data_IF_165782196176
#
_entry.id   IF_165782196176
#
_cell.length_a   1.000
_cell.length_b   1.000
_cell.length_c   1.000
_cell.angle_alpha   90.00
_cell.angle_beta   90.00
_cell.angle_gamma   90.00
#
_symmetry.space_group_name_H-M   'P 1'
#
loop_
_entity.id
_entity.type
_entity.pdbx_description
1 polymer ?
#
# COMPACT_ATOMS: atom_id res chain seq x y z
N UNK A 1 -14.69 -4.13 -15.95
CA UNK A 1 -14.24 -3.15 -16.33
C UNK A 1 -14.45 -1.82 -15.43
N UNK A 2 -14.29 -1.37 -14.55
CA UNK A 2 -14.80 -0.24 -13.70
C UNK A 2 -14.76 1.05 -13.87
N UNK A 3 -15.94 1.34 -14.09
CA UNK A 3 -16.57 2.84 -14.72
C UNK A 3 -15.69 4.10 -13.58
N UNK A 4 -15.60 3.53 -12.42
CA UNK A 4 -14.57 4.75 -12.02
C UNK A 4 -13.51 4.82 -11.90
N UNK A 5 -12.57 3.93 -12.09
CA UNK A 5 -11.01 4.21 -12.63
C UNK A 5 -10.98 4.02 -13.73
N UNK A 6 -12.21 4.23 -15.08
CA UNK A 6 -11.76 5.23 -16.09
C UNK A 6 -11.98 6.27 -15.67
N UNK A 7 -12.66 6.94 -15.14
CA UNK A 7 -12.74 8.44 -14.86
C UNK A 7 -12.03 8.96 -14.13
N UNK A 8 -11.48 8.08 -12.77
CA UNK A 8 -10.04 8.46 -12.23
C UNK A 8 -9.20 8.66 -12.89
N UNK A 9 -8.98 7.75 -13.79
CA UNK A 9 -7.73 7.85 -14.98
C UNK A 9 -7.63 9.29 -15.84
N UNK A 10 -8.36 9.80 -16.33
CA UNK A 10 -9.20 11.15 -16.98
C UNK A 10 -8.28 12.07 -16.39
N UNK A 11 -8.76 12.41 -14.86
CA UNK A 11 -8.11 13.18 -14.12
C UNK A 11 -6.40 13.31 -14.16
N UNK A 12 -5.93 14.04 -14.62
CA UNK A 12 -4.61 14.91 -14.62
C UNK A 12 -3.58 14.17 -13.45
N UNK A 13 -4.20 14.59 -12.04
CA UNK A 13 -3.18 13.94 -10.82
C UNK A 13 -2.91 12.64 -10.91
N UNK A 14 -4.08 12.08 -10.97
CA UNK A 14 -4.14 10.37 -10.78
C UNK A 14 -3.07 9.91 -11.83
N UNK A 15 -3.83 10.52 -13.40
CA UNK A 15 -2.89 9.62 -14.66
C UNK A 15 -1.14 9.86 -14.07
N UNK A 16 -0.71 11.30 -13.34
CA UNK A 16 1.03 11.37 -12.92
C UNK A 16 1.37 10.21 -12.44
N UNK A 17 0.48 10.11 -10.89
CA UNK A 17 0.40 8.66 -9.97
C UNK A 17 0.42 7.48 -10.44
N UNK A 18 -0.44 7.19 -11.56
CA UNK A 18 -0.63 5.53 -12.34
C UNK A 18 1.01 5.35 -12.77
N UNK A 19 1.48 6.39 -13.75
CA UNK A 19 2.57 6.79 -14.76
C UNK A 19 3.83 6.03 -13.86
N UNK A 20 3.92 7.23 -12.14
CA UNK A 20 5.10 6.64 -11.71
C UNK A 20 4.45 5.44 -10.78
N UNK A 21 3.44 4.40 -10.76
CA UNK A 21 3.54 3.94 -10.26
C UNK A 21 3.58 2.23 -10.93
N UNK A 22 3.91 2.77 -12.40
CA UNK A 22 4.43 1.83 -13.65
C UNK A 22 5.96 1.85 -13.58
N UNK A 23 6.59 3.05 -12.96
CA UNK A 23 7.82 2.96 -13.10
C UNK A 23 8.81 1.77 -12.21
N UNK A 24 9.77 1.13 -12.60
CA UNK A 24 10.55 -0.35 -11.89
C UNK A 24 11.19 0.46 -10.64
N UNK A 25 11.70 1.85 -11.19
CA UNK A 25 12.29 2.33 -9.59
C UNK A 25 12.10 3.81 -9.16
N UNK A 26 11.01 3.99 -8.38
CA UNK A 26 10.80 5.65 -8.26
C UNK A 26 10.40 5.80 -6.76
N UNK A 27 10.91 6.47 -6.48
CA UNK A 27 10.52 7.41 -5.23
C UNK A 27 9.65 8.51 -5.48
N UNK A 28 8.50 8.94 -4.51
CA UNK A 28 7.84 9.71 -4.86
C UNK A 28 6.68 10.12 -3.30
N UNK A 29 6.15 11.49 -3.63
CA UNK A 29 5.70 11.53 -2.56
C UNK A 29 4.33 12.35 -3.03
N UNK A 30 3.41 11.74 -2.79
CA UNK A 30 1.97 12.15 -3.05
C UNK A 30 1.50 13.29 -2.09
N UNK A 31 0.39 14.33 -1.81
CA UNK A 31 0.38 15.48 -1.79
C UNK A 31 -1.39 15.69 -1.70
N UNK A 32 -2.11 15.82 -0.64
CA UNK A 32 -3.31 15.70 -1.31
C UNK A 32 -4.52 14.70 -1.52
N UNK A 33 -3.99 14.02 -1.11
CA UNK A 33 -4.46 12.73 -1.13
C UNK A 33 -5.22 12.35 0.39
N UNK A 34 -6.82 12.31 0.48
CA UNK A 34 -7.50 11.76 1.75
C UNK A 34 -8.63 10.90 1.56
N UNK A 35 -8.93 10.20 2.74
CA UNK A 35 -9.83 9.40 3.02
C UNK A 35 -10.49 8.26 2.00
N UNK A 36 -11.31 8.00 1.44
CA UNK A 36 -11.04 6.84 0.22
C UNK A 36 -10.73 7.21 -0.86
N UNK A 37 -10.79 8.59 -1.55
CA UNK A 37 -9.59 8.94 -2.60
C UNK A 37 -8.23 8.27 -2.84
N UNK A 38 -7.79 8.49 -1.86
CA UNK A 38 -6.23 7.87 -1.98
C UNK A 38 -6.25 6.48 -2.10
N UNK A 39 -7.37 5.44 -1.51
CA UNK A 39 -6.89 4.22 -1.85
C UNK A 39 -8.05 3.93 -3.38
N UNK A 40 -9.02 4.77 -3.99
CA UNK A 40 -9.15 4.66 -5.08
C UNK A 40 -7.96 4.80 -6.34
N UNK A 41 -7.70 6.07 -6.19
CA UNK A 41 -6.29 6.22 -6.57
C UNK A 41 -5.43 5.62 -6.60
N UNK A 42 -5.13 4.52 -5.62
CA UNK A 42 -3.67 3.51 -6.15
C UNK A 42 -4.45 1.98 -6.05
N UNK A 43 -5.61 1.61 -6.05
CA UNK A 43 -6.74 0.81 -6.68
C UNK A 43 -6.30 0.77 -8.25
N UNK A 44 -6.84 2.15 -8.75
CA UNK A 44 -6.69 2.34 -10.26
C UNK A 44 -5.88 1.95 -10.82
N UNK A 45 -4.49 2.93 -10.07
CA UNK A 45 -2.94 2.27 -10.67
C UNK A 45 -2.85 1.04 -10.58
N UNK A 46 -3.07 0.38 -9.63
CA UNK A 46 -2.78 -1.29 -9.63
C UNK A 46 -3.78 -1.96 -10.56
N UNK A 47 -4.71 -1.42 -10.82
CA UNK A 47 -5.72 -2.26 -11.87
C UNK A 47 -4.93 -1.75 -13.39
N UNK A 48 -4.15 -0.84 -13.84
CA UNK A 48 -3.59 -0.46 -14.98
C UNK A 48 -2.58 -1.10 -14.95
N UNK A 49 -1.51 -1.67 -13.77
CA UNK A 49 -0.37 -1.95 -13.90
C UNK A 49 -0.37 -3.54 -12.51
N UNK A 50 -0.68 -4.10 -12.50
CA UNK A 50 -1.13 -5.09 -11.41
C UNK A 50 0.30 -5.60 -11.33
N UNK A 51 0.82 -5.49 -10.21
CA UNK A 51 2.17 -5.87 -9.56
C UNK A 51 2.09 -6.58 -7.71
N UNK A 52 3.18 -6.74 -7.38
CA UNK A 52 3.20 -7.30 -5.68
C UNK A 52 3.34 -5.27 -5.84
N UNK A 53 2.16 -5.26 -4.41
CA UNK A 53 1.75 -3.86 -4.00
C UNK A 53 1.97 -4.05 -2.22
N UNK A 54 2.86 -3.78 -1.51
CA UNK A 54 3.03 -3.41 -0.08
C UNK A 54 2.56 -2.14 0.31
N UNK A 55 1.35 -2.03 1.09
CA UNK A 55 1.00 -1.20 1.81
C UNK A 55 1.00 -1.08 3.38
N UNK A 56 1.56 -0.06 4.21
CA UNK A 56 2.19 0.29 4.82
C UNK A 56 1.58 1.45 5.64
N UNK A 57 0.88 1.54 7.14
CA UNK A 57 -0.10 2.02 7.09
C UNK A 57 0.03 2.54 9.00
N UNK A 58 -0.43 3.43 9.29
CA UNK A 58 0.00 4.25 10.83
C UNK A 58 -0.80 3.28 11.46
N UNK A 59 -1.34 2.52 11.66
CA UNK A 59 -2.10 1.70 12.29
C UNK A 59 -3.32 0.81 12.31
N UNK A 60 -3.78 0.08 12.92
CA UNK A 60 -5.28 -0.80 12.71
C UNK A 60 -6.44 -0.17 12.11
N UNK A 61 -6.63 1.04 12.46
CA UNK A 61 -7.84 1.25 11.57
C UNK A 61 -7.80 2.10 10.41
N UNK A 62 -6.43 2.48 10.34
CA UNK A 62 -6.15 2.93 8.48
C UNK A 62 -6.05 1.75 7.92
N UNK A 63 -5.60 0.21 8.39
CA UNK A 63 -5.48 -0.88 8.16
C UNK A 63 -6.63 -0.74 7.62
N UNK A 64 -7.46 -1.38 8.52
CA UNK A 64 -8.92 -1.78 7.81
C UNK A 64 -9.71 -1.26 7.24
N UNK A 65 -9.40 0.62 7.01
CA UNK A 65 -10.02 1.05 6.16
C UNK A 65 -9.50 0.83 4.44
N UNK A 66 -8.10 0.65 4.60
CA UNK A 66 -7.36 0.08 3.00
C UNK A 66 -7.80 -1.25 2.90
N UNK A 67 -7.92 -2.46 3.83
CA UNK A 67 -8.50 -3.62 3.23
C UNK A 67 -9.98 -3.53 2.88
N UNK A 68 -11.18 -2.87 3.95
CA UNK A 68 -12.20 -2.83 3.63
C UNK A 68 -12.61 -2.07 1.72
N UNK A 69 -11.86 -0.46 1.39
CA UNK A 69 -11.74 -0.22 0.14
C UNK A 69 -11.18 -0.76 -0.73
N UNK A 70 -10.07 -2.04 -0.69
CA UNK A 70 -9.43 -2.58 -2.25
C UNK A 70 -10.27 -3.89 -1.96
N UNK A 71 -11.02 -4.23 -0.95
CA UNK A 71 -11.43 -5.00 -1.48
C UNK A 71 -12.63 -4.96 -1.80
N UNK A 72 -13.44 -4.06 -1.56
CA UNK A 72 -14.67 -3.41 -2.24
C UNK A 72 -14.30 -2.56 -3.90
N UNK A 73 -13.31 -2.54 -4.24
CA UNK A 73 -12.60 -1.92 -5.14
C UNK A 73 -12.19 -2.60 -5.96
N UNK A 74 -11.29 -3.83 -5.81
CA UNK A 74 -10.38 -4.99 -6.71
C UNK A 74 -11.07 -6.21 -6.28
N UNK A 75 -12.14 -6.64 -6.46
CA UNK A 75 -12.86 -7.74 -5.99
C UNK A 75 -12.14 -9.10 -6.39
N UNK A 76 -11.41 -9.24 -7.61
CA UNK A 76 -10.35 -10.10 -8.19
C UNK A 76 -8.85 -10.29 -7.76
N UNK A 77 -8.98 -9.55 -6.74
CA UNK A 77 -7.40 -9.18 -6.15
C UNK A 77 -7.15 -9.95 -5.07
N UNK A 78 -6.45 -10.60 -4.76
CA UNK A 78 -6.79 -11.33 -3.30
C UNK A 78 -5.59 -10.19 -2.25
N UNK A 79 -6.32 -9.58 -1.31
CA UNK A 79 -5.60 -8.87 -0.41
C UNK A 79 -5.22 -8.97 1.07
N UNK A 80 -4.02 -9.15 1.35
CA UNK A 80 -3.64 -9.82 2.66
C UNK A 80 -3.27 -8.84 3.42
N UNK A 81 -3.81 -9.57 4.84
CA UNK A 81 -2.87 -8.45 6.10
C UNK A 81 -1.87 -9.41 6.37
N UNK A 82 -0.44 -8.88 6.44
CA UNK A 82 0.51 -9.08 7.08
C UNK A 82 0.47 -9.48 8.54
N UNK A 83 0.76 -10.30 8.82
CA UNK A 83 0.80 -10.50 10.41
C UNK A 83 1.85 -9.27 10.79
N UNK A 84 1.74 -9.02 12.51
CA UNK A 84 3.43 -7.89 12.83
C UNK A 84 4.00 -9.20 13.03
N UNK A 85 5.30 -8.73 12.45
CA UNK A 85 6.77 -9.90 12.89
C UNK A 85 6.66 -9.36 14.26
N UNK A 86 6.51 -10.10 14.60
CA UNK A 86 6.91 -10.13 16.09
C UNK A 86 8.81 -9.66 16.31
N UNK A 87 8.87 -8.40 16.61
CA UNK A 87 10.87 -8.32 16.64
C UNK A 87 10.73 -8.76 17.58
N UNK A 88 11.83 -9.99 17.34
CA UNK A 88 12.70 -10.42 17.94
C UNK A 88 13.88 -10.13 17.95
N UNK A 89 13.96 -8.88 19.26
CA UNK A 89 14.89 -7.83 19.44
C UNK A 89 15.50 -9.28 19.86
N UNK A 90 17.56 -9.28 18.67
CA UNK A 90 18.06 -10.55 19.81
C UNK A 90 18.93 -10.06 21.20
N UNK A 91 18.17 -9.75 21.84
CA UNK A 91 18.51 -9.51 23.18
C UNK A 91 18.66 -11.33 23.95
N UNK A 92 20.24 -11.41 22.66
CA UNK A 92 20.65 -12.64 23.24
C UNK A 92 21.29 -12.68 24.90
N UNK A 93 20.49 -13.13 25.93
CA UNK A 93 21.29 -13.17 27.23
C UNK A 93 22.45 -14.25 27.07
N UNK A 94 23.77 -13.65 26.84
CA UNK A 94 24.44 -14.78 26.72
C UNK A 94 26.08 -13.52 26.34
N UNK A 95 25.88 -12.33 25.87
CA UNK A 95 27.18 -12.03 24.97
C UNK A 95 27.56 -11.11 26.05
N UNK A 96 27.83 -11.48 27.56
CA UNK A 96 28.87 -10.85 28.58
C UNK A 96 28.82 -12.27 29.60
N UNK A 97 29.64 -13.39 29.03
CA UNK A 97 30.23 -14.20 29.85
C UNK A 97 31.82 -14.32 29.31
N UNK A 98 32.73 -13.68 30.04
CA UNK A 98 34.05 -13.79 29.37
C UNK A 98 35.12 -12.76 28.93
N UNK A 99 35.47 -11.75 30.21
CA UNK A 99 36.68 -10.72 30.84
C UNK A 99 35.92 -10.51 31.75
N UNK A 100 36.19 -10.79 33.40
CA UNK A 100 37.99 -11.26 33.75
C UNK A 100 37.54 -11.68 35.31
#
# INVERSE_FOLDING_TARGET
MNTLFSLLRDDPALRQLTEVFAQPAAQTMLHGAAGALKHAAVAAAYDAAPRPLAIVTAGRDALRAWQEDLTALLPEVDVYELPELDRIDFAAPGAAKGLE
#
